data_IF_400270049599
#
_entry.id   IF_400270049599
#
_cell.length_a   1.000
_cell.length_b   1.000
_cell.length_c   1.000
_cell.angle_alpha   90.00
_cell.angle_beta   90.00
_cell.angle_gamma   90.00
#
_symmetry.space_group_name_H-M   'P 1'
#
loop_
_entity.id
_entity.type
_entity.pdbx_description
1 polymer ?
#
# COMPACT_ATOMS: atom_id res chain seq x y z
N UNK A 1 39.06 0.92 -14.74
CA UNK A 1 38.06 0.16 -13.76
C UNK A 1 36.71 0.06 -13.81
N UNK A 2 36.39 -0.76 -14.64
CA UNK A 2 34.99 -1.42 -14.25
C UNK A 2 34.11 -1.54 -13.38
N UNK A 3 32.98 -0.86 -12.96
CA UNK A 3 32.28 -1.37 -11.24
C UNK A 3 31.52 -2.68 -12.07
N UNK A 4 32.84 -3.51 -11.22
CA UNK A 4 32.15 -4.80 -10.77
C UNK A 4 31.22 -4.79 -9.94
N UNK A 5 29.61 -5.56 -9.82
CA UNK A 5 29.00 -5.32 -9.37
C UNK A 5 27.92 -4.58 -9.23
N UNK A 6 26.96 -3.86 -10.26
CA UNK A 6 26.13 -3.42 -10.14
C UNK A 6 24.97 -4.87 -9.73
N UNK A 7 24.52 -4.89 -8.54
CA UNK A 7 23.29 -5.14 -8.37
C UNK A 7 22.33 -4.73 -8.83
N UNK A 8 21.63 -5.46 -10.15
CA UNK A 8 20.23 -5.27 -11.04
C UNK A 8 19.53 -5.27 -9.68
N UNK A 9 18.29 -4.07 -9.56
CA UNK A 9 17.10 -3.94 -8.88
C UNK A 9 15.92 -4.24 -10.08
N UNK A 10 15.02 -4.91 -9.72
CA UNK A 10 13.88 -4.68 -10.51
C UNK A 10 12.46 -4.60 -9.69
N UNK A 11 11.84 -3.39 -10.02
CA UNK A 11 10.49 -3.11 -9.56
C UNK A 11 9.46 -3.71 -9.86
N UNK A 12 8.48 -4.47 -9.57
CA UNK A 12 7.39 -5.87 -10.21
C UNK A 12 6.21 -4.57 -9.70
N UNK A 13 5.32 -3.66 -9.80
CA UNK A 13 4.23 -2.90 -9.54
C UNK A 13 3.05 -3.64 -10.60
N UNK A 14 1.81 -3.32 -10.12
CA UNK A 14 0.24 -3.53 -10.51
C UNK A 14 -0.72 -3.55 -9.73
N UNK A 15 -1.71 -4.04 -10.06
CA UNK A 15 -3.15 -4.19 -9.53
C UNK A 15 -3.22 -5.82 -8.97
N UNK A 16 -3.77 -5.93 -7.89
CA UNK A 16 -4.02 -7.49 -7.58
C UNK A 16 -4.67 -7.90 -8.63
N UNK A 17 -4.09 -9.10 -8.42
CA UNK A 17 -4.09 -10.44 -9.69
C UNK A 17 -4.23 -9.71 -11.25
N UNK A 18 -3.50 -8.95 -11.42
CA UNK A 18 -2.57 -8.64 -12.38
C UNK A 18 -1.40 -9.62 -13.36
N UNK A 19 -1.38 -10.86 -12.52
CA UNK A 19 -0.71 -11.89 -12.97
C UNK A 19 0.93 -11.70 -12.89
N UNK A 20 1.42 -10.73 -11.97
CA UNK A 20 2.30 -10.38 -11.74
C UNK A 20 3.24 -11.79 -10.74
N UNK A 21 3.15 -12.54 -9.98
CA UNK A 21 3.43 -13.53 -9.65
C UNK A 21 3.28 -14.74 -10.65
N UNK A 22 2.28 -14.73 -11.66
CA UNK A 22 2.48 -15.65 -12.98
C UNK A 22 3.55 -15.57 -13.82
N UNK A 23 3.87 -14.58 -13.83
CA UNK A 23 4.91 -14.15 -14.72
C UNK A 23 6.39 -14.28 -14.52
N UNK A 24 6.25 -14.06 -12.83
CA UNK A 24 7.59 -14.36 -12.38
C UNK A 24 8.02 -15.80 -12.22
N UNK A 25 6.83 -16.59 -11.95
CA UNK A 25 6.67 -17.97 -12.00
C UNK A 25 7.60 -18.91 -13.62
N UNK A 26 6.62 -17.85 -14.53
CA UNK A 26 7.36 -18.02 -15.49
C UNK A 26 8.82 -18.14 -16.20
N UNK A 27 8.82 -16.74 -15.87
CA UNK A 27 10.14 -16.28 -16.35
C UNK A 27 11.11 -16.46 -15.44
N UNK A 28 11.15 -16.63 -14.45
CA UNK A 28 12.49 -16.75 -13.13
C UNK A 28 12.76 -18.35 -12.70
N UNK A 29 11.05 -19.12 -12.76
CA UNK A 29 11.47 -20.30 -11.95
C UNK A 29 10.92 -21.40 -13.18
N UNK A 30 11.70 -21.12 -14.55
CA UNK A 30 10.69 -22.34 -15.38
C UNK A 30 9.57 -22.46 -15.43
N UNK A 31 8.87 -21.62 -15.01
CA UNK A 31 7.85 -22.42 -14.88
C UNK A 31 6.86 -22.82 -13.67
N UNK A 32 7.63 -23.32 -12.86
CA UNK A 32 7.47 -23.76 -11.54
C UNK A 32 7.07 -22.77 -10.09
N UNK A 33 5.31 -23.15 -9.75
CA UNK A 33 5.07 -22.53 -8.97
C UNK A 33 5.36 -22.14 -7.70
N UNK A 34 6.52 -21.63 -7.70
CA UNK A 34 7.15 -21.19 -6.43
C UNK A 34 6.79 -19.76 -5.35
N UNK A 35 6.30 -18.85 -6.29
CA UNK A 35 5.03 -17.51 -5.96
C UNK A 35 3.86 -18.19 -5.85
N UNK A 36 3.08 -17.84 -4.51
CA UNK A 36 1.81 -18.29 -4.94
C UNK A 36 0.75 -17.37 -5.56
N UNK A 37 -0.14 -17.80 -6.65
CA UNK A 37 -0.72 -17.63 -7.82
C UNK A 37 -1.97 -16.97 -6.85
N UNK A 38 -2.80 -17.58 -5.78
CA UNK A 38 -3.36 -16.96 -5.41
C UNK A 38 -3.80 -15.87 -4.89
N UNK A 39 -5.36 -15.06 -5.38
CA UNK A 39 -6.14 -14.11 -5.17
C UNK A 39 -6.59 -13.28 -3.85
N UNK A 40 -6.09 -14.75 -3.13
CA UNK A 40 -6.61 -13.90 -1.72
C UNK A 40 -5.76 -12.93 -1.33
N UNK A 41 -6.11 -11.33 -1.05
CA UNK A 41 -5.61 -10.18 -0.29
C UNK A 41 -4.70 -10.32 0.74
N UNK A 42 -3.61 -10.94 0.52
CA UNK A 42 -2.50 -11.60 1.38
C UNK A 42 -1.60 -10.78 0.86
N UNK A 43 -1.16 -10.25 -0.06
CA UNK A 43 -0.34 -9.75 -0.73
C UNK A 43 -0.24 -7.94 -0.45
N UNK A 44 0.01 -7.57 0.85
CA UNK A 44 0.15 -6.24 1.11
C UNK A 44 1.61 -6.31 1.35
N UNK A 45 2.34 -7.32 1.67
CA UNK A 45 3.90 -7.37 2.09
C UNK A 45 4.69 -7.06 1.04
N UNK A 46 5.47 -6.44 1.08
CA UNK A 46 6.90 -6.57 0.10
C UNK A 46 7.75 -7.50 0.18
N UNK A 47 7.70 -8.35 -1.47
CA UNK A 47 8.66 -9.97 -1.34
C UNK A 47 9.50 -9.37 -1.96
N UNK A 48 10.77 -10.22 -1.97
CA UNK A 48 12.12 -9.28 -2.02
C UNK A 48 12.62 -10.92 -2.27
N UNK A 49 13.21 -11.12 -4.12
CA UNK A 49 14.08 -11.84 -4.43
C UNK A 49 15.37 -11.93 -4.58
N UNK A 50 15.79 -12.73 -4.03
CA UNK A 50 17.57 -12.39 -4.73
C UNK A 50 18.09 -14.01 -4.67
N UNK A 51 19.01 -13.63 -5.50
CA UNK A 51 19.92 -14.54 -5.79
C UNK A 51 20.47 -14.95 -4.56
N UNK A 52 20.57 -16.68 -4.38
CA UNK A 52 21.36 -17.11 -3.34
C UNK A 52 21.72 -18.95 -3.73
N UNK A 53 23.22 -19.39 -3.61
CA UNK A 53 23.34 -20.76 -3.56
C UNK A 53 22.57 -21.64 -2.92
N UNK A 54 22.11 -21.28 -1.92
CA UNK A 54 21.16 -22.09 -1.04
C UNK A 54 19.72 -21.49 -0.68
N UNK A 55 18.63 -22.34 -1.15
CA UNK A 55 17.43 -21.69 -0.59
C UNK A 55 17.12 -21.12 0.84
N UNK A 56 16.69 -20.07 1.11
CA UNK A 56 16.18 -19.78 1.91
C UNK A 56 14.93 -18.78 2.30
N UNK A 57 14.40 -18.48 3.49
CA UNK A 57 13.26 -17.51 3.42
C UNK A 57 12.99 -17.00 4.90
N UNK A 58 13.11 -15.47 4.65
CA UNK A 58 13.10 -14.40 5.54
C UNK A 58 12.02 -13.71 5.86
N UNK A 59 11.78 -13.66 6.86
CA UNK A 59 10.49 -12.62 7.52
C UNK A 59 10.92 -11.67 8.46
N UNK A 60 10.22 -10.42 8.00
CA UNK A 60 10.79 -9.53 8.93
C UNK A 60 9.17 -8.98 9.57
N UNK A 61 8.83 -9.02 10.58
CA UNK A 61 7.53 -8.33 11.79
C UNK A 61 7.33 -7.21 11.94
N UNK A 62 6.62 -6.37 11.80
CA UNK A 62 6.65 -5.25 12.71
C UNK A 62 7.10 -5.15 14.18
N UNK A 63 8.12 -4.53 14.18
CA UNK A 63 8.31 -4.16 15.75
C UNK A 63 7.14 -3.27 16.47
N UNK A 64 7.53 -3.38 17.94
CA UNK A 64 6.51 -2.66 18.63
C UNK A 64 6.53 -1.01 18.24
N UNK A 65 7.92 -0.43 17.58
CA UNK A 65 7.85 0.72 17.60
C UNK A 65 7.37 0.91 15.84
N UNK A 66 6.64 0.35 15.24
CA UNK A 66 6.43 -0.20 14.14
C UNK A 66 4.66 0.06 14.06
N UNK A 67 4.70 -0.54 14.91
CA UNK A 67 3.06 -0.70 15.35
C UNK A 67 2.30 1.12 15.75
N UNK A 68 3.31 1.22 17.11
CA UNK A 68 3.05 2.64 17.49
C UNK A 68 2.89 3.57 16.38
N UNK A 69 4.55 3.66 15.51
CA UNK A 69 4.08 5.17 14.60
C UNK A 69 2.64 4.65 13.97
N UNK A 70 2.28 3.35 13.09
CA UNK A 70 1.15 3.43 11.96
C UNK A 70 -0.29 3.50 13.03
N UNK A 71 -0.20 3.48 14.56
CA UNK A 71 -1.27 3.66 14.73
C UNK A 71 -1.28 5.49 15.42
N UNK A 72 -0.22 5.93 15.24
CA UNK A 72 0.11 7.32 15.78
C UNK A 72 -0.64 8.19 14.54
N UNK A 73 0.44 7.75 12.98
CA UNK A 73 -0.29 7.85 11.74
C UNK A 73 -2.00 8.12 11.52
N UNK A 74 -2.59 6.55 11.89
CA UNK A 74 -3.88 6.42 11.56
C UNK A 74 -4.69 7.33 12.40
N UNK A 75 -4.10 8.12 14.09
CA UNK A 75 -5.14 8.46 14.58
C UNK A 75 -4.72 10.14 13.96
N UNK A 76 -3.94 10.79 13.38
CA UNK A 76 -3.42 12.29 12.57
C UNK A 76 -4.70 11.99 11.83
N UNK A 77 -4.28 11.19 10.77
CA UNK A 77 -5.16 10.61 9.97
C UNK A 77 -6.85 11.00 10.06
N UNK A 78 -7.08 10.35 11.53
CA UNK A 78 -9.01 10.67 11.37
C UNK A 78 -8.82 12.13 12.28
N UNK A 79 -7.83 12.76 13.43
CA UNK A 79 -8.16 14.14 13.22
C UNK A 79 -8.21 15.01 11.84
N UNK A 80 -7.32 14.48 11.01
CA UNK A 80 -7.28 15.72 10.61
C UNK A 80 -8.68 15.58 8.98
N UNK A 81 -9.05 14.12 8.78
CA UNK A 81 -10.28 13.51 8.34
C UNK A 81 -11.31 14.63 8.76
N UNK A 82 -11.82 14.40 10.22
CA UNK A 82 -12.50 14.90 11.05
C UNK A 82 -12.72 16.08 11.21
N UNK A 83 -11.68 17.16 11.17
CA UNK A 83 -11.41 18.76 11.12
C UNK A 83 -11.92 19.21 9.48
N UNK A 84 -11.83 18.05 8.75
CA UNK A 84 -12.12 18.70 6.62
C UNK A 84 -13.60 18.48 6.54
N UNK A 85 -13.81 17.47 7.28
CA UNK A 85 -15.28 16.70 6.58
C UNK A 85 -16.45 17.60 7.95
N UNK A 86 -15.82 18.31 9.14
CA UNK A 86 -16.95 19.06 10.32
C UNK A 86 -16.85 20.39 9.42
N UNK A 87 -15.71 21.29 8.94
CA UNK A 87 -15.42 22.18 8.11
C UNK A 87 -16.34 22.40 6.91
N UNK A 88 -16.48 21.25 6.15
CA UNK A 88 -17.47 21.01 5.42
C UNK A 88 -18.89 21.04 5.39
N UNK A 89 -19.23 20.42 6.16
CA UNK A 89 -20.58 20.42 6.87
C UNK A 89 -21.29 21.80 7.67
N UNK A 90 -20.06 22.67 8.30
CA UNK A 90 -20.46 23.41 8.74
C UNK A 90 -20.63 25.08 7.34
N UNK A 91 -20.00 24.68 5.95
CA UNK A 91 -20.13 25.53 4.78
C UNK A 91 -21.73 25.33 4.76
N UNK A 92 -21.54 23.84 4.21
CA UNK A 92 -22.84 23.83 3.84
C UNK A 92 -24.35 24.01 5.05
N UNK A 93 -23.93 24.34 5.55
CA UNK A 93 -25.40 24.74 6.85
C UNK A 93 -25.30 25.88 6.64
N UNK A 94 -24.56 26.56 6.80
CA UNK A 94 -24.43 27.92 6.54
C UNK A 94 -25.14 28.78 5.24
N UNK A 95 -24.63 28.14 3.76
CA UNK A 95 -24.88 27.96 2.19
C UNK A 95 -27.06 27.54 2.38
N UNK A 96 -27.23 26.43 3.27
CA UNK A 96 -28.03 25.75 3.22
C UNK A 96 -29.17 26.84 4.17
N UNK A 97 -28.50 27.50 5.44
CA UNK A 97 -29.56 28.99 6.37
C UNK A 97 -29.57 30.21 5.84
N UNK A 98 -29.00 30.49 4.58
CA UNK A 98 -28.72 31.67 4.06
C UNK A 98 -29.75 31.21 2.74
N UNK A 99 -30.08 30.43 2.28
CA UNK A 99 -31.18 29.86 0.98
C UNK A 99 -32.39 29.74 1.61
N UNK A 100 -32.22 29.45 3.34
CA UNK A 100 -34.09 29.47 3.78
C UNK A 100 -34.51 30.98 4.12
N UNK A 101 -33.14 31.93 4.04
CA UNK A 101 -33.79 33.40 4.61
C UNK A 101 -34.08 34.20 3.36
N UNK A 102 -33.02 33.72 2.53
CA UNK A 102 -33.66 34.30 1.13
C UNK A 102 -35.41 33.87 0.43
N UNK A 103 -35.70 32.51 0.98
CA UNK A 103 -36.91 32.14 0.51
C UNK A 103 -38.23 33.00 1.52
N UNK A 104 -38.32 33.55 2.65
CA UNK A 104 -38.79 34.39 3.24
C UNK A 104 -39.01 35.44 3.25
N UNK A 105 -38.74 35.97 2.57
CA UNK A 105 -38.31 37.22 1.34
C UNK A 105 -39.07 37.43 0.54
#
# INVERSE_FOLDING_TARGET
MQAEDRDLKVGIIGRVKAGKSSLLNALIFEGVEVLPKAATPMTASLTILKYAQNLSAEVEFYSPKDIAELENEHERYVREFNRIVGEEVNKQKEKQSLSNRAKRE
#
